data_IF_569956368635
#
_entry.id   IF_569956368635
#
_cell.length_a   1.000
_cell.length_b   1.000
_cell.length_c   1.000
_cell.angle_alpha   90.00
_cell.angle_beta   90.00
_cell.angle_gamma   90.00
#
_symmetry.space_group_name_H-M   'P 1'
#
loop_
_entity.id
_entity.type
_entity.pdbx_description
1 polymer ?
#
# COMPACT_ATOMS: atom_id res chain seq x y z
N UNK A 1 -5.59 -4.87 32.68
CA UNK A 1 -4.11 -5.20 32.86
C UNK A 1 -3.31 -5.87 31.33
N UNK A 2 -2.10 -5.13 31.08
CA UNK A 2 -1.55 -5.36 29.85
C UNK A 2 -1.07 -7.01 30.00
N UNK A 3 -1.30 -7.79 28.85
CA UNK A 3 -0.69 -9.22 28.85
C UNK A 3 0.33 -9.07 27.43
N UNK A 4 1.40 -9.27 27.65
CA UNK A 4 2.13 -9.40 26.55
C UNK A 4 2.65 -11.11 26.24
N UNK A 5 2.49 -11.05 24.58
CA UNK A 5 2.35 -12.48 24.74
C UNK A 5 3.99 -12.74 23.59
N UNK A 6 4.84 -14.04 23.53
CA UNK A 6 5.42 -13.82 22.85
C UNK A 6 5.33 -15.05 21.66
N UNK A 7 5.75 -14.77 20.37
CA UNK A 7 5.33 -16.18 19.42
C UNK A 7 6.62 -15.61 18.55
N UNK A 8 6.10 -16.91 17.42
CA UNK A 8 7.23 -16.36 16.11
C UNK A 8 6.22 -15.93 15.71
N UNK A 9 6.68 -14.86 14.48
CA UNK A 9 6.06 -14.52 12.92
C UNK A 9 6.56 -15.19 11.88
N UNK A 10 6.19 -15.32 10.74
CA UNK A 10 6.43 -16.50 9.96
C UNK A 10 5.56 -16.45 8.62
N UNK A 11 5.71 -15.57 7.31
CA UNK A 11 4.86 -15.67 6.43
C UNK A 11 3.53 -14.90 6.70
N UNK A 12 3.33 -14.00 7.53
CA UNK A 12 2.24 -13.50 7.68
C UNK A 12 1.54 -13.93 8.50
N UNK A 13 1.80 -14.78 9.61
CA UNK A 13 1.39 -15.55 10.88
C UNK A 13 2.23 -15.38 12.08
N UNK A 14 1.25 -14.88 13.10
CA UNK A 14 1.97 -14.70 14.06
C UNK A 14 1.53 -16.30 14.70
N UNK A 15 2.31 -17.02 14.95
CA UNK A 15 2.40 -18.47 16.10
C UNK A 15 2.69 -18.41 17.85
N UNK A 16 1.72 -18.01 18.37
CA UNK A 16 1.92 -17.86 19.83
C UNK A 16 2.16 -19.53 20.14
N UNK A 17 3.11 -19.87 21.04
CA UNK A 17 3.50 -21.08 21.87
C UNK A 17 2.89 -21.35 22.87
N UNK A 18 2.47 -20.52 23.47
CA UNK A 18 1.27 -20.59 24.71
C UNK A 18 -0.71 -20.54 24.40
N UNK A 19 -1.22 -21.48 25.14
CA UNK A 19 -2.77 -21.21 25.28
C UNK A 19 -3.45 -20.21 26.07
N UNK A 20 -3.74 -18.97 25.48
CA UNK A 20 -4.57 -17.97 26.27
C UNK A 20 -5.78 -18.11 25.72
N UNK A 21 -6.68 -18.62 27.24
CA UNK A 21 -8.26 -18.76 27.19
C UNK A 21 -8.48 -16.86 27.77
N UNK A 22 -9.34 -16.55 26.60
CA UNK A 22 -10.53 -15.68 26.66
C UNK A 22 -11.59 -15.83 26.77
N UNK A 23 -12.51 -15.06 27.16
CA UNK A 23 -13.75 -15.81 27.47
C UNK A 23 -14.49 -14.75 25.69
N UNK A 24 -13.91 -13.23 25.49
CA UNK A 24 -14.68 -12.86 24.61
C UNK A 24 -13.37 -12.46 23.49
N UNK A 25 -13.90 -12.16 22.43
CA UNK A 25 -12.57 -11.58 21.45
C UNK A 25 -11.97 -10.08 21.61
N UNK A 26 -10.75 -10.26 21.47
CA UNK A 26 -9.77 -8.87 21.96
C UNK A 26 -9.04 -8.60 20.76
N UNK A 27 -8.75 -7.04 20.75
CA UNK A 27 -7.98 -6.09 19.78
C UNK A 27 -7.04 -7.26 20.38
N UNK A 28 -5.88 -6.80 19.51
CA UNK A 28 -4.36 -7.24 19.70
C UNK A 28 -3.44 -6.30 18.80
N UNK A 29 -2.38 -5.79 19.54
CA UNK A 29 -1.22 -5.27 18.80
C UNK A 29 -0.26 -5.92 18.89
N UNK A 30 0.39 -6.44 17.42
CA UNK A 30 1.70 -7.05 17.17
C UNK A 30 2.98 -6.02 17.06
N UNK A 31 3.45 -6.26 17.82
CA UNK A 31 4.73 -5.18 17.66
C UNK A 31 5.67 -6.35 17.45
N UNK A 32 6.89 -6.41 16.25
CA UNK A 32 7.93 -7.30 15.93
C UNK A 32 9.43 -6.44 16.49
N UNK A 33 10.03 -7.51 17.16
CA UNK A 33 11.26 -7.16 18.12
C UNK A 33 12.85 -6.49 17.40
N UNK A 34 12.54 -7.11 15.93
CA UNK A 34 13.53 -6.85 14.82
C UNK A 34 13.06 -5.66 13.71
N UNK A 35 13.91 -5.51 13.11
CA UNK A 35 14.02 -4.23 12.25
C UNK A 35 13.61 -4.99 11.29
N UNK A 36 12.07 -5.68 10.95
CA UNK A 36 11.43 -6.17 9.76
C UNK A 36 10.92 -5.14 8.37
N UNK A 37 11.63 -5.23 7.33
CA UNK A 37 11.56 -4.41 6.52
C UNK A 37 9.68 -4.63 5.73
N UNK A 38 9.09 -3.98 6.51
CA UNK A 38 8.14 -3.65 5.75
C UNK A 38 8.62 -3.36 4.08
N UNK A 39 7.08 -4.03 3.36
CA UNK A 39 6.89 -4.17 2.31
C UNK A 39 6.80 -2.45 2.20
N UNK A 40 8.30 -2.24 1.20
CA UNK A 40 8.70 -0.54 1.52
C UNK A 40 7.01 0.02 0.52
N UNK A 41 6.25 1.23 1.06
CA UNK A 41 5.98 2.04 0.47
C UNK A 41 6.35 2.57 -0.74
N UNK A 42 5.94 2.11 -2.29
CA UNK A 42 6.72 2.35 -3.19
C UNK A 42 7.38 3.73 -3.41
N UNK A 43 8.43 3.98 -2.35
CA UNK A 43 8.65 5.56 -2.85
C UNK A 43 8.81 5.93 -4.20
N UNK A 44 8.53 6.60 -5.26
CA UNK A 44 8.49 6.98 -6.30
C UNK A 44 9.69 7.85 -6.47
N UNK A 45 10.80 7.32 -7.14
CA UNK A 45 11.85 7.58 -7.45
C UNK A 45 12.02 8.95 -8.55
N UNK A 46 12.29 10.35 -8.14
CA UNK A 46 12.18 10.83 -8.96
C UNK A 46 12.76 10.57 -10.52
N UNK A 47 14.03 10.17 -10.02
CA UNK A 47 15.12 9.79 -10.72
C UNK A 47 14.13 8.70 -11.77
N UNK A 48 12.88 8.36 -12.22
CA UNK A 48 12.49 7.60 -12.97
C UNK A 48 11.87 8.09 -13.62
N UNK A 49 11.19 9.94 -13.88
CA UNK A 49 10.84 10.53 -14.06
C UNK A 49 11.68 11.58 -15.70
N UNK A 50 11.50 11.32 -16.94
CA UNK A 50 12.01 11.92 -17.72
C UNK A 50 11.19 12.52 -18.57
N UNK A 51 11.06 14.09 -18.42
CA UNK A 51 10.20 15.02 -19.58
C UNK A 51 10.94 14.53 -21.29
N UNK A 52 11.99 14.00 -21.02
CA UNK A 52 12.32 13.38 -22.77
C UNK A 52 11.45 12.62 -23.21
N UNK A 53 11.60 11.45 -22.17
CA UNK A 53 10.68 10.08 -22.43
C UNK A 53 9.31 10.53 -22.85
N UNK A 54 8.69 11.29 -21.71
CA UNK A 54 7.29 11.96 -21.71
C UNK A 54 6.44 12.58 -23.13
N UNK A 55 7.89 13.27 -23.13
CA UNK A 55 7.82 14.15 -24.67
C UNK A 55 7.38 13.27 -25.85
N UNK A 56 8.68 12.14 -26.14
CA UNK A 56 8.51 11.20 -27.10
C UNK A 56 7.66 10.51 -27.40
N UNK A 57 6.59 9.92 -26.07
CA UNK A 57 5.60 9.05 -26.09
C UNK A 57 4.43 9.48 -26.49
N UNK A 58 3.90 11.21 -26.23
CA UNK A 58 3.33 11.91 -26.59
C UNK A 58 3.47 12.17 -27.74
N UNK A 59 4.50 12.37 -29.07
CA UNK A 59 4.44 12.54 -29.87
C UNK A 59 3.18 11.84 -31.31
N UNK A 60 3.16 10.99 -30.69
CA UNK A 60 1.78 10.60 -31.71
C UNK A 60 0.47 10.11 -31.16
N UNK A 61 0.37 10.89 -29.61
CA UNK A 61 -0.92 10.91 -29.14
C UNK A 61 -1.54 12.54 -29.94
N UNK A 62 -2.70 11.75 -30.30
CA UNK A 62 -3.60 13.26 -31.14
C UNK A 62 -4.84 13.50 -30.31
N UNK A 63 -4.85 12.94 -28.88
CA UNK A 63 -6.07 13.49 -28.25
C UNK A 63 -5.74 14.90 -27.88
N UNK A 64 -7.09 15.81 -27.33
CA UNK A 64 -7.15 16.84 -26.28
C UNK A 64 -7.38 16.73 -25.18
N UNK A 65 -6.80 17.29 -24.45
CA UNK A 65 -7.68 17.49 -22.71
C UNK A 65 -8.77 17.69 -22.61
N UNK A 66 -8.76 19.08 -23.94
CA UNK A 66 -10.48 19.41 -24.11
C UNK A 66 -11.15 18.93 -24.38
N UNK A 67 -10.93 17.85 -25.11
CA UNK A 67 -12.08 16.61 -25.84
C UNK A 67 -12.68 16.13 -24.35
N UNK A 68 -11.18 15.18 -23.67
CA UNK A 68 -11.32 14.49 -22.65
C UNK A 68 -12.77 15.53 -21.44
N UNK A 69 -12.31 16.62 -21.32
CA UNK A 69 -13.07 17.36 -20.03
C UNK A 69 -14.60 17.40 -21.45
N UNK A 70 -15.09 17.62 -21.90
CA UNK A 70 -16.37 17.75 -22.98
C UNK A 70 -16.85 16.60 -23.24
N UNK A 71 -16.31 15.82 -23.06
CA UNK A 71 -16.70 14.14 -22.72
C UNK A 71 -17.53 14.16 -21.61
N UNK A 72 -16.55 13.92 -20.53
CA UNK A 72 -16.45 13.94 -19.08
C UNK A 72 -18.03 14.78 -18.93
N UNK A 73 -17.95 15.93 -19.00
CA UNK A 73 -19.14 16.72 -18.54
C UNK A 73 -20.74 16.31 -19.28
N UNK A 74 -20.45 15.86 -20.50
CA UNK A 74 -21.57 15.30 -21.37
C UNK A 74 -21.85 14.23 -20.74
N UNK A 75 -21.30 13.16 -20.07
CA UNK A 75 -21.83 12.00 -19.54
C UNK A 75 -22.08 11.92 -18.33
N UNK A 76 -21.77 13.20 -17.65
CA UNK A 76 -22.38 13.38 -16.10
C UNK A 76 -24.01 13.87 -15.66
N UNK A 77 -24.28 14.48 -17.22
CA UNK A 77 -26.38 14.73 -17.36
C UNK A 77 -26.89 13.29 -17.85
#
# INVERSE_FOLDING_TARGET
MMLTVKGVYKDGKVIIKEEIKTDKPLNVMVTFLEEVKAPGKKKLEINKFSFKIAKKLLESYKGSLSDAIIEERRSTV
#
